data_IF_454503851164
#
_entry.id   IF_454503851164
#
_cell.length_a   1.000
_cell.length_b   1.000
_cell.length_c   1.000
_cell.angle_alpha   90.00
_cell.angle_beta   90.00
_cell.angle_gamma   90.00
#
_symmetry.space_group_name_H-M   'P 1'
#
loop_
_entity.id
_entity.type
_entity.pdbx_description
1 polymer ?
#
# COMPACT_ATOMS: atom_id res chain seq x y z
N UNK A 1 -7.66 -2.85 -2.17
CA UNK A 1 -8.57 -4.01 -2.87
C UNK A 1 -7.47 -4.96 -3.84
N UNK A 2 -7.71 -5.96 -4.45
CA UNK A 2 -7.07 -6.65 -5.41
C UNK A 2 -8.49 -6.95 -6.40
N UNK A 3 -7.84 -6.80 -7.97
CA UNK A 3 -8.29 -6.95 -8.90
C UNK A 3 -7.77 -7.94 -10.00
N UNK A 4 -8.60 -8.75 -10.61
CA UNK A 4 -8.14 -9.64 -12.02
C UNK A 4 -8.50 -8.86 -13.21
N UNK A 5 -7.73 -8.61 -13.64
CA UNK A 5 -7.46 -8.12 -15.24
C UNK A 5 -7.94 -8.59 -16.30
N UNK A 6 -8.90 -8.64 -17.39
CA UNK A 6 -9.35 -9.69 -18.53
C UNK A 6 -8.43 -10.35 -19.28
N UNK A 7 -7.00 -10.05 -19.18
CA UNK A 7 -6.16 -10.82 -19.54
C UNK A 7 -5.27 -11.84 -18.50
N UNK A 8 -6.55 -12.13 -17.01
CA UNK A 8 -5.88 -12.90 -16.05
C UNK A 8 -4.95 -12.58 -15.15
N UNK A 9 -4.04 -11.33 -15.47
CA UNK A 9 -3.09 -10.62 -14.31
C UNK A 9 -3.89 -10.32 -13.38
N UNK A 10 -3.09 -10.57 -11.84
CA UNK A 10 -3.95 -9.77 -11.06
C UNK A 10 -2.82 -8.75 -10.70
N UNK A 11 -3.84 -7.55 -9.99
CA UNK A 11 -3.59 -6.45 -9.34
C UNK A 11 -3.88 -5.77 -7.96
N UNK A 12 -3.06 -5.02 -7.44
CA UNK A 12 -3.45 -4.72 -5.92
C UNK A 12 -3.69 -3.40 -6.63
N UNK A 13 -5.27 -2.68 -5.80
CA UNK A 13 -5.49 -1.32 -6.73
C UNK A 13 -5.32 -0.46 -4.74
N UNK A 14 -4.50 0.31 -4.80
CA UNK A 14 -4.24 1.05 -3.90
C UNK A 14 -5.59 2.55 -3.87
N UNK A 15 -6.77 3.17 -3.46
CA UNK A 15 -7.17 4.07 -3.86
C UNK A 15 -6.77 5.15 -3.53
N UNK A 16 -7.32 6.08 -3.96
CA UNK A 16 -6.91 7.60 -3.38
C UNK A 16 -7.27 7.69 -2.09
N UNK A 17 -6.52 7.99 -1.41
CA UNK A 17 -7.16 8.55 0.29
C UNK A 17 -6.89 9.90 1.40
N UNK A 18 -6.06 10.42 0.15
CA UNK A 18 -5.74 11.60 0.68
C UNK A 18 -5.76 13.04 -0.57
N UNK A 19 -6.16 13.89 -0.76
CA UNK A 19 -5.91 14.84 -1.64
C UNK A 19 -4.27 15.55 -1.45
N UNK A 20 -3.58 15.91 -2.80
CA UNK A 20 -2.57 16.34 -3.44
C UNK A 20 -1.27 16.43 -2.10
N UNK A 21 -2.54 17.95 -1.56
CA UNK A 21 -1.76 18.98 -0.53
C UNK A 21 -2.19 18.63 0.85
N UNK A 22 -2.81 17.50 0.92
CA UNK A 22 -2.71 16.58 2.11
C UNK A 22 -1.36 16.33 3.16
N UNK A 23 -0.56 16.62 4.21
CA UNK A 23 0.62 16.59 5.00
C UNK A 23 -0.26 16.13 5.67
N UNK A 24 0.94 14.49 6.46
CA UNK A 24 0.88 13.47 7.31
C UNK A 24 1.58 14.29 8.00
N UNK A 25 0.73 14.19 9.19
CA UNK A 25 1.21 14.57 11.16
C UNK A 25 1.45 13.62 11.74
N UNK A 26 2.64 14.10 12.43
CA UNK A 26 2.39 12.95 13.60
C UNK A 26 3.94 12.17 13.77
N UNK A 27 3.35 10.73 14.10
CA UNK A 27 4.79 9.67 13.63
C UNK A 27 4.84 9.74 12.10
N UNK A 28 6.66 9.15 12.33
CA UNK A 28 6.96 8.73 10.83
C UNK A 28 6.11 7.15 10.20
N UNK A 29 5.44 6.65 10.93
CA UNK A 29 4.34 5.69 10.26
C UNK A 29 3.10 5.89 10.28
N UNK A 30 2.42 7.26 10.42
CA UNK A 30 1.29 7.70 10.61
C UNK A 30 0.87 7.46 9.48
N UNK A 31 -0.78 7.95 9.19
CA UNK A 31 -1.47 8.12 8.01
C UNK A 31 -1.76 6.88 7.24
N UNK A 32 -2.37 6.07 6.51
CA UNK A 32 -2.95 5.32 5.35
C UNK A 32 -1.92 5.31 3.70
N UNK A 33 -1.88 4.47 3.41
CA UNK A 33 -0.98 4.04 2.10
C UNK A 33 -1.34 5.53 1.19
N UNK A 34 -0.68 6.20 0.44
CA UNK A 34 -0.99 7.25 -0.89
C UNK A 34 -0.77 6.56 -2.08
N UNK A 35 -1.70 6.32 -3.24
CA UNK A 35 -1.60 5.70 -4.10
C UNK A 35 -0.59 6.42 -5.26
N UNK A 36 0.03 7.59 -5.04
CA UNK A 36 0.27 8.58 -5.87
C UNK A 36 2.08 8.18 -5.46
N UNK A 37 1.83 7.71 -3.92
CA UNK A 37 3.59 7.15 -3.47
C UNK A 37 4.10 6.01 -4.13
N UNK A 38 2.96 4.87 -4.77
CA UNK A 38 3.96 4.06 -4.99
C UNK A 38 3.78 4.19 -6.66
N UNK A 39 3.04 5.02 -7.04
CA UNK A 39 3.57 5.64 -8.31
C UNK A 39 4.66 6.00 -8.39
N UNK A 40 5.17 7.07 -7.69
CA UNK A 40 6.34 7.84 -7.60
C UNK A 40 7.46 6.90 -7.31
N UNK A 41 7.32 5.89 -6.56
CA UNK A 41 8.64 4.87 -6.09
C UNK A 41 8.88 3.64 -6.72
N UNK A 42 7.62 3.93 -8.13
CA UNK A 42 7.95 3.01 -9.00
C UNK A 42 8.97 3.35 -9.75
N UNK A 43 8.78 4.75 -10.80
CA UNK A 43 9.02 5.75 -11.34
C UNK A 43 10.59 6.29 -10.77
N UNK A 44 10.98 6.49 -9.75
CA UNK A 44 12.37 6.48 -8.72
C UNK A 44 13.07 5.58 -9.00
N UNK A 45 12.40 4.32 -8.73
CA UNK A 45 13.23 2.95 -8.43
C UNK A 45 13.63 2.79 -10.11
N UNK A 46 13.04 2.86 -10.96
CA UNK A 46 13.75 2.76 -12.42
C UNK A 46 14.40 3.83 -12.56
N UNK A 47 14.45 5.38 -12.56
CA UNK A 47 15.39 6.37 -12.85
C UNK A 47 16.41 5.84 -11.79
N UNK A 48 16.87 5.42 -10.46
CA UNK A 48 18.00 5.28 -10.08
C UNK A 48 18.68 3.54 -10.48
N UNK A 49 18.16 3.14 -11.51
CA UNK A 49 18.70 1.54 -12.11
C UNK A 49 18.35 0.45 -10.93
N UNK A 50 17.56 0.38 -9.84
CA UNK A 50 17.51 -0.45 -8.82
C UNK A 50 16.96 -1.66 -9.27
N UNK A 51 15.64 -1.34 -9.86
CA UNK A 51 14.70 -2.63 -10.84
C UNK A 51 14.43 -3.66 -9.80
N UNK A 52 13.83 -3.19 -8.29
CA UNK A 52 13.16 -3.75 -7.10
C UNK A 52 11.70 -3.70 -7.09
N UNK A 53 11.15 -2.59 -7.57
CA UNK A 53 9.86 -2.56 -7.21
C UNK A 53 8.95 -3.15 -8.55
N UNK A 54 7.83 -3.64 -8.13
CA UNK A 54 7.04 -3.93 -9.25
C UNK A 54 5.97 -3.03 -10.29
N UNK A 55 5.63 -3.55 -11.62
CA UNK A 55 5.15 -2.15 -12.44
C UNK A 55 4.26 -1.48 -11.78
N UNK A 56 4.18 -0.44 -11.33
CA UNK A 56 3.04 0.56 -11.12
C UNK A 56 2.40 1.56 -11.93
N UNK A 57 1.48 1.48 -11.94
CA UNK A 57 0.41 2.50 -12.79
C UNK A 57 -1.05 3.81 -12.35
N UNK A 58 -1.08 5.03 -12.34
CA UNK A 58 -2.51 5.22 -11.92
C UNK A 58 -3.75 5.02 -13.01
N UNK A 59 -4.46 5.01 -12.38
CA UNK A 59 -6.04 4.42 -13.47
C UNK A 59 -7.34 5.13 -12.45
N UNK A 60 -8.01 5.76 -13.24
CA UNK A 60 -9.05 6.19 -12.54
C UNK A 60 -10.23 5.00 -13.22
N UNK A 61 -11.21 4.85 -12.35
CA UNK A 61 -11.93 3.52 -12.41
C UNK A 61 -13.45 3.89 -11.70
N UNK A 62 -14.62 3.22 -12.63
CA UNK A 62 -15.82 3.54 -12.20
C UNK A 62 -16.23 2.32 -11.13
N UNK A 63 -16.84 2.60 -10.32
CA UNK A 63 -16.65 1.89 -8.92
C UNK A 63 -17.89 1.21 -9.22
N UNK A 64 -18.80 1.80 -9.85
CA UNK A 64 -20.41 0.92 -9.99
C UNK A 64 -20.44 0.47 -10.98
N UNK A 65 -19.75 0.72 -11.82
CA UNK A 65 -19.94 -0.46 -13.62
C UNK A 65 -18.50 -1.07 -13.56
N UNK A 66 -17.62 -0.93 -13.02
CA UNK A 66 -16.28 -1.75 -13.13
C UNK A 66 -15.89 -2.64 -12.19
N UNK A 67 -16.46 -2.55 -10.83
CA UNK A 67 -15.81 -2.93 -9.34
C UNK A 67 -17.06 -3.93 -9.19
N UNK A 68 -18.56 -3.15 -8.87
CA UNK A 68 -19.32 -3.84 -7.86
C UNK A 68 -19.89 -4.89 -8.40
N UNK A 69 -20.02 -4.99 -9.53
CA UNK A 69 -20.68 -5.94 -10.49
C UNK A 69 -20.21 -7.33 -10.38
N UNK A 70 -18.86 -7.16 -10.08
CA UNK A 70 -18.16 -8.42 -10.45
C UNK A 70 -17.20 -8.16 -8.69
N UNK A 71 -17.38 -7.75 -7.73
CA UNK A 71 -17.18 -7.59 -6.76
C UNK A 71 -17.65 -9.15 -5.75
N UNK A 72 -16.27 -9.60 -5.23
CA UNK A 72 -16.58 -10.48 -3.99
C UNK A 72 -17.75 -10.24 -2.98
N UNK A 73 -18.54 -10.84 -2.59
CA UNK A 73 -19.57 -11.21 -1.26
C UNK A 73 -19.30 -10.13 -0.35
N UNK A 74 -17.93 -10.60 -0.09
CA UNK A 74 -17.02 -10.04 1.54
C UNK A 74 -16.48 -8.36 0.86
N UNK A 75 -16.41 -7.77 -0.37
CA UNK A 75 -16.29 -6.85 -0.37
C UNK A 75 -17.23 -5.87 -1.10
N UNK A 76 -18.30 -6.21 -1.44
CA UNK A 76 -19.30 -5.67 -2.10
C UNK A 76 -20.42 -5.34 -0.97
N UNK A 77 -20.47 -6.29 0.04
CA UNK A 77 -21.17 -5.65 1.74
C UNK A 77 -20.55 -4.96 2.14
N UNK A 78 -19.09 -4.22 1.83
CA UNK A 78 -18.56 -2.89 2.24
C UNK A 78 -19.34 -1.61 1.92
N UNK A 79 -19.81 -1.62 0.82
CA UNK A 79 -20.21 -0.74 -0.24
C UNK A 79 -21.12 -0.19 0.50
N UNK A 80 -21.30 1.65 0.21
CA UNK A 80 -22.31 2.56 0.60
C UNK A 80 -22.28 3.77 0.32
N UNK A 81 -23.23 4.58 0.33
CA UNK A 81 -23.06 5.77 -0.58
C UNK A 81 -22.79 6.81 1.08
N UNK A 82 -22.38 7.71 0.78
CA UNK A 82 -21.94 9.12 1.45
C UNK A 82 -21.94 10.11 0.71
N UNK A 83 -22.60 10.95 0.91
CA UNK A 83 -22.95 12.17 0.26
C UNK A 83 -22.84 12.46 -1.05
N UNK A 84 -23.26 11.26 -1.62
CA UNK A 84 -23.67 11.11 -2.90
C UNK A 84 -22.46 10.39 -3.48
N UNK A 85 -21.15 9.89 -2.94
CA UNK A 85 -20.18 9.76 -3.43
C UNK A 85 -20.17 7.95 -2.97
N UNK A 86 -19.81 7.17 -4.04
CA UNK A 86 -19.97 5.57 -3.60
C UNK A 86 -18.63 5.69 -3.07
N UNK A 87 -18.53 4.86 -2.06
CA UNK A 87 -17.63 4.52 -0.87
C UNK A 87 -17.65 3.15 -0.59
N UNK A 88 -16.49 2.50 -0.29
CA UNK A 88 -16.16 1.45 0.56
C UNK A 88 -15.11 0.95 1.63
N UNK A 89 -14.93 0.39 2.95
CA UNK A 89 -14.48 0.25 3.04
C UNK A 89 -13.59 -1.33 3.49
N UNK A 90 -13.89 -2.15 2.54
CA UNK A 90 -13.11 -3.40 2.65
C UNK A 90 -13.32 -4.55 4.05
N UNK A 91 -12.24 -5.22 3.71
CA UNK A 91 -12.19 -6.37 5.16
C UNK A 91 -10.64 -6.04 5.01
N UNK A 92 -10.03 -5.39 6.43
CA UNK A 92 -8.25 -5.44 6.51
C UNK A 92 -8.38 -5.06 7.95
N UNK A 93 -7.06 -5.66 8.68
CA UNK A 93 -7.22 -5.15 10.34
C UNK A 93 -6.95 -3.79 10.53
N UNK A 94 -7.15 -2.45 9.96
CA UNK A 94 -7.53 -1.18 10.31
C UNK A 94 -8.48 -0.98 9.37
N UNK A 95 -9.44 -1.28 8.62
CA UNK A 95 -10.88 -1.12 7.83
C UNK A 95 -11.99 -1.11 8.31
N UNK A 96 -12.52 0.36 8.77
CA UNK A 96 -13.53 0.49 9.33
C UNK A 96 -14.94 1.15 8.24
N UNK A 97 -16.36 1.49 9.04
CA UNK A 97 -16.96 1.89 8.18
C UNK A 97 -16.78 3.79 8.45
N UNK A 98 -15.93 3.88 9.68
CA UNK A 98 -15.59 5.34 9.91
C UNK A 98 -14.65 5.84 9.32
N UNK A 99 -13.61 4.98 8.23
CA UNK A 99 -12.75 5.50 7.32
C UNK A 99 -12.48 4.66 6.42
N UNK A 100 -13.98 4.99 5.39
CA UNK A 100 -14.14 4.55 4.21
C UNK A 100 -12.72 5.21 3.03
N UNK A 101 -12.72 4.33 1.68
CA UNK A 101 -12.33 4.98 0.35
C UNK A 101 -13.70 5.34 -0.32
N UNK A 102 -13.68 7.06 -0.57
CA UNK A 102 -14.70 7.39 -1.26
C UNK A 102 -14.42 8.03 -2.78
N UNK A 103 -15.12 7.39 -3.84
CA UNK A 103 -15.06 8.01 -5.04
C UNK A 103 -15.66 9.48 -5.27
N UNK A 104 -14.86 10.18 -5.96
CA UNK A 104 -15.98 11.06 -6.87
C UNK A 104 -17.30 10.96 -7.30
N UNK A 105 -18.07 11.06 -7.03
CA UNK A 105 -19.42 10.55 -8.01
C UNK A 105 -19.42 9.13 -7.36
N UNK A 106 -18.81 8.81 -8.35
CA UNK A 106 -18.71 6.85 -8.56
C UNK A 106 -17.22 6.82 -9.44
N UNK A 107 -16.58 7.95 -9.75
CA UNK A 107 -15.26 7.61 -10.14
C UNK A 107 -13.97 7.90 -9.19
N UNK A 108 -13.41 6.56 -9.11
CA UNK A 108 -12.12 6.82 -8.35
C UNK A 108 -10.95 6.65 -9.01
N UNK A 109 -10.00 7.55 -8.33
CA UNK A 109 -8.34 7.25 -8.97
C UNK A 109 -7.68 6.82 -8.14
N UNK A 110 -6.30 5.90 -8.36
CA UNK A 110 -5.89 5.10 -7.53
C UNK A 110 -4.54 4.42 -8.55
N UNK A 111 -3.84 3.92 -7.73
CA UNK A 111 -2.98 3.06 -8.32
C UNK A 111 -3.06 1.74 -8.28
N UNK A 112 -2.77 0.81 -9.80
CA UNK A 112 -2.23 -0.53 -9.85
C UNK A 112 -1.59 -1.07 -10.03
N UNK A 113 -1.15 -1.84 -9.17
CA UNK A 113 0.33 -2.56 -8.60
C UNK A 113 0.52 -3.87 -9.40
N UNK A 114 0.91 -4.48 -10.16
CA UNK A 114 1.24 -5.59 -10.82
C UNK A 114 1.53 -6.97 -9.61
N UNK A 115 1.14 -7.37 -9.73
CA UNK A 115 0.87 -8.55 -8.88
C UNK A 115 2.32 -9.79 -9.30
N UNK A 116 3.32 -10.17 -8.44
CA UNK A 116 4.31 -11.04 -8.81
C UNK A 116 4.02 -12.26 -9.20
N UNK A 117 4.03 -13.12 -10.51
CA UNK A 117 3.71 -14.63 -10.69
C UNK A 117 3.99 -15.31 -9.53
N UNK A 118 3.37 -15.83 -9.46
CA UNK A 118 3.16 -17.50 -8.25
C UNK A 118 4.45 -18.05 -7.51
N UNK A 119 5.06 -17.78 -9.31
CA UNK A 119 6.46 -18.71 -9.19
C UNK A 119 7.93 -18.20 -8.63
N UNK A 120 7.55 -16.40 -8.14
CA UNK A 120 8.65 -15.96 -7.27
C UNK A 120 7.61 -16.57 -5.56
N UNK A 121 8.05 -16.81 -4.98
CA UNK A 121 7.94 -17.00 -3.80
C UNK A 121 8.60 -16.44 -3.07
N UNK A 122 7.90 -15.42 -2.36
CA UNK A 122 8.56 -14.20 -1.66
C UNK A 122 9.39 -15.15 0.10
N UNK A 123 10.52 -14.42 -0.18
CA UNK A 123 10.54 -14.90 1.75
C UNK A 123 10.91 -13.11 2.44
N UNK A 124 10.41 -13.33 3.55
CA UNK A 124 9.74 -11.73 4.41
C UNK A 124 11.62 -11.90 5.25
N UNK A 125 11.79 -10.96 5.12
CA UNK A 125 13.17 -10.73 6.34
C UNK A 125 12.68 -9.54 7.33
N UNK A 126 13.19 -9.79 8.77
CA UNK A 126 12.91 -8.75 9.40
C UNK A 126 14.23 -7.28 9.38
N UNK A 127 13.47 -5.98 8.87
CA UNK A 127 15.10 -5.50 8.86
C UNK A 127 15.88 -5.10 9.97
N UNK A 128 17.00 -5.28 10.12
CA UNK A 128 17.74 -4.44 11.76
C UNK A 128 17.19 -3.73 12.11
N UNK A 129 16.94 -2.75 11.03
CA UNK A 129 16.44 -1.44 11.69
C UNK A 129 15.31 -0.95 11.20
N UNK A 130 14.57 -2.38 12.09
CA UNK A 130 13.15 -1.69 12.18
C UNK A 130 13.24 -1.22 13.10
N UNK A 131 11.84 -0.10 13.40
CA UNK A 131 11.58 0.98 14.16
C UNK A 131 10.57 -0.55 15.68
N UNK A 132 10.52 0.46 16.86
CA UNK A 132 9.54 -0.54 17.75
C UNK A 132 8.42 -0.17 17.83
N UNK A 133 7.90 0.95 17.04
CA UNK A 133 6.30 1.58 16.51
C UNK A 133 5.82 1.65 18.00
N UNK A 134 6.24 1.93 19.14
CA UNK A 134 6.11 2.68 20.16
C UNK A 134 6.52 4.03 20.59
N UNK A 135 5.89 4.97 21.07
CA UNK A 135 6.14 6.16 21.16
C UNK A 135 7.53 6.72 22.46
N UNK A 136 6.86 5.65 23.31
CA UNK A 136 7.85 5.82 24.74
C UNK A 136 9.05 4.63 24.76
N UNK A 137 9.64 3.95 23.41
CA UNK A 137 10.59 2.96 23.41
C UNK A 137 11.43 3.15 22.18
N UNK A 138 12.73 3.47 22.45
CA UNK A 138 13.57 3.60 21.42
C UNK A 138 14.05 2.31 20.80
N UNK A 139 14.44 2.35 19.61
CA UNK A 139 14.94 1.12 18.73
C UNK A 139 16.76 0.98 19.18
N UNK A 140 17.23 0.01 19.71
CA UNK A 140 18.52 -0.30 19.96
C UNK A 140 19.66 0.60 18.94
N UNK A 141 19.00 0.37 17.34
CA UNK A 141 19.99 1.16 16.65
C UNK A 141 19.91 2.67 16.96
N UNK A 142 18.43 3.15 17.96
CA UNK A 142 19.02 4.64 17.87
C UNK A 142 19.61 5.19 19.12
N UNK A 143 20.23 3.90 19.82
CA UNK A 143 21.54 4.58 20.92
C UNK A 143 22.45 3.59 20.58
N UNK A 144 22.98 3.02 20.03
CA UNK A 144 23.67 2.00 20.19
C UNK A 144 24.70 2.37 18.41
N UNK A 145 25.73 3.66 18.49
CA UNK A 145 26.51 3.89 17.25
C UNK A 145 27.53 2.73 16.46
N UNK A 146 27.53 2.00 17.28
CA UNK A 146 27.77 0.66 16.56
C UNK A 146 27.47 -0.40 16.26
N UNK A 147 26.12 -0.21 16.04
CA UNK A 147 25.38 -1.85 16.11
C UNK A 147 24.92 -2.34 14.77
N UNK A 148 25.72 -1.18 13.43
CA UNK A 148 25.87 -2.28 12.21
C UNK A 148 26.79 -2.90 12.76
N UNK A 149 28.10 -3.15 13.27
CA UNK A 149 29.06 -3.79 13.35
C UNK A 149 28.76 -5.09 14.24
N UNK A 150 27.65 -5.69 14.73
CA UNK A 150 27.16 -6.73 15.38
C UNK A 150 25.76 -7.63 14.53
N UNK A 151 25.38 -5.99 13.58
CA UNK A 151 24.46 -7.28 12.40
C UNK A 151 25.45 -7.53 11.44
N UNK A 152 26.16 -7.01 11.04
CA UNK A 152 27.73 -7.77 10.18
C UNK A 152 27.81 -9.08 10.59
N UNK A 153 28.02 -9.25 12.14
CA UNK A 153 28.26 -10.75 12.64
C UNK A 153 27.34 -11.98 12.38
N UNK A 154 25.89 -11.64 11.70
CA UNK A 154 25.02 -12.35 11.80
C UNK A 154 24.66 -12.59 9.77
N UNK A 155 25.19 -14.27 9.85
CA UNK A 155 25.38 -15.04 9.14
C UNK A 155 24.29 -14.53 7.44
N UNK A 156 22.85 -14.24 7.80
CA UNK A 156 22.48 -13.82 6.40
C UNK A 156 22.95 -12.24 5.77
N UNK A 157 23.49 -11.56 6.57
CA UNK A 157 24.48 -10.51 6.66
C UNK A 157 25.83 -10.45 6.01
N UNK A 158 26.75 -11.30 6.37
CA UNK A 158 27.75 -11.46 6.33
C UNK A 158 27.99 -11.31 4.31
N UNK A 159 29.41 -10.71 4.32
CA UNK A 159 30.01 -10.41 3.01
C UNK A 159 30.78 -11.86 2.56
#
# INVERSE_FOLDING_TARGET
MMLKLSGGQEVIFKPLKYSREYVITGSPYAGADRHNGEIAAFHLNRLLGFCRCPLTVGRIINLKTEVLPVASESLSKTFFTKENDTCFYGHCYYCSPADPACAVGDVMEGAMILMLPEKYRLKKYRSPWQRTYKDTVTARWEQDFNYCDQIRKINMFKK
#
